data_IF_686986620425
#
_entry.id   IF_686986620425
#
_cell.length_a   1.000
_cell.length_b   1.000
_cell.length_c   1.000
_cell.angle_alpha   90.00
_cell.angle_beta   90.00
_cell.angle_gamma   90.00
#
_symmetry.space_group_name_H-M   'P 1'
#
loop_
_entity.id
_entity.type
_entity.pdbx_description
1 polymer ?
#
# COMPACT_ATOMS: atom_id res chain seq x y z
N UNK A 1 49.10 -71.30 28.70
CA UNK A 1 48.28 -70.15 27.96
C UNK A 1 49.64 -69.22 27.92
N UNK A 2 50.32 -69.21 26.77
CA UNK A 2 51.25 -67.53 26.43
C UNK A 2 50.84 -66.38 26.91
N UNK A 3 51.07 -65.42 27.45
CA UNK A 3 51.10 -64.01 27.68
C UNK A 3 50.86 -63.43 26.85
N UNK A 4 51.81 -63.97 25.36
CA UNK A 4 50.90 -63.15 24.29
C UNK A 4 49.89 -63.36 23.37
N UNK A 5 49.00 -64.53 24.11
CA UNK A 5 48.06 -64.29 23.38
C UNK A 5 47.16 -63.78 24.31
N UNK A 6 47.06 -63.24 25.27
CA UNK A 6 46.00 -62.03 26.38
C UNK A 6 45.94 -60.78 25.81
N UNK A 7 47.84 -60.61 25.60
CA UNK A 7 48.29 -59.06 25.12
C UNK A 7 47.43 -59.06 23.74
N UNK A 8 47.95 -59.83 22.50
CA UNK A 8 47.26 -59.75 21.68
C UNK A 8 45.49 -59.74 21.78
N UNK A 9 44.48 -60.55 22.81
CA UNK A 9 43.18 -60.34 22.59
C UNK A 9 43.04 -58.82 23.20
N UNK A 10 43.73 -58.19 24.38
CA UNK A 10 43.81 -57.01 24.49
C UNK A 10 43.81 -55.80 23.63
N UNK A 11 44.33 -56.17 22.84
CA UNK A 11 45.09 -54.58 21.54
C UNK A 11 43.82 -55.10 20.46
N UNK A 12 43.13 -56.48 20.23
CA UNK A 12 41.91 -56.68 19.71
C UNK A 12 40.68 -55.87 20.01
N UNK A 13 40.72 -56.19 20.95
CA UNK A 13 39.26 -55.46 21.51
C UNK A 13 39.65 -53.90 21.91
N UNK A 14 40.79 -53.37 22.30
CA UNK A 14 40.96 -51.91 22.37
C UNK A 14 40.65 -51.31 20.80
N UNK A 15 41.11 -52.32 19.82
CA UNK A 15 41.02 -51.71 18.30
C UNK A 15 39.81 -51.36 17.97
N UNK A 16 38.95 -52.66 18.17
CA UNK A 16 37.43 -53.05 18.57
C UNK A 16 36.66 -51.93 18.62
N UNK A 17 37.23 -51.22 19.98
CA UNK A 17 36.18 -50.16 21.06
C UNK A 17 36.68 -48.75 20.61
N UNK A 18 37.62 -48.45 19.95
CA UNK A 18 38.43 -47.12 19.15
C UNK A 18 37.53 -47.24 18.08
N UNK A 19 37.33 -47.85 17.22
CA UNK A 19 36.69 -48.17 16.31
C UNK A 19 35.33 -47.68 16.08
N UNK A 20 34.63 -48.42 17.12
CA UNK A 20 32.74 -47.79 17.74
C UNK A 20 32.74 -46.61 18.05
N UNK A 21 33.73 -46.35 18.61
CA UNK A 21 34.05 -44.71 19.04
C UNK A 21 34.28 -43.94 18.16
N UNK A 22 35.27 -43.95 17.30
CA UNK A 22 35.10 -43.25 16.08
C UNK A 22 34.23 -43.45 14.99
N UNK A 23 33.18 -44.44 15.01
CA UNK A 23 32.20 -44.71 14.53
C UNK A 23 30.82 -43.99 14.59
N UNK A 24 30.56 -44.08 15.78
CA UNK A 24 29.50 -43.27 16.68
C UNK A 24 29.79 -41.37 16.68
N UNK A 25 30.89 -41.33 17.38
CA UNK A 25 31.74 -39.99 16.98
C UNK A 25 30.84 -39.16 15.30
N UNK A 26 31.31 -40.01 13.90
CA UNK A 26 30.89 -40.03 12.93
C UNK A 26 29.85 -39.65 12.41
N UNK A 27 28.73 -40.64 12.98
CA UNK A 27 27.97 -40.61 13.05
C UNK A 27 26.83 -39.08 13.45
N UNK A 28 27.03 -39.22 14.82
CA UNK A 28 26.38 -37.72 15.37
C UNK A 28 27.16 -36.20 14.81
N UNK A 29 28.28 -36.30 14.49
CA UNK A 29 29.02 -35.33 13.08
C UNK A 29 28.09 -34.97 11.97
N UNK A 30 28.03 -36.17 11.38
CA UNK A 30 26.95 -35.95 10.22
C UNK A 30 25.54 -35.86 10.64
N UNK A 31 24.53 -36.38 11.31
CA UNK A 31 23.47 -35.91 12.01
C UNK A 31 23.05 -34.50 12.52
N UNK A 32 24.71 -33.77 13.20
CA UNK A 32 24.75 -32.44 13.73
C UNK A 32 24.59 -31.63 12.36
N UNK A 33 25.21 -31.87 11.70
CA UNK A 33 25.38 -31.59 10.06
C UNK A 33 24.08 -31.42 9.37
N UNK A 34 23.52 -32.42 9.23
CA UNK A 34 22.10 -32.23 8.61
C UNK A 34 21.10 -31.58 9.27
N UNK A 35 20.95 -31.73 10.72
CA UNK A 35 19.63 -31.27 11.52
C UNK A 35 20.47 -29.43 11.31
N UNK A 36 22.01 -29.07 11.48
CA UNK A 36 22.30 -27.59 11.13
C UNK A 36 21.89 -27.35 9.59
N UNK A 37 22.09 -28.00 8.47
CA UNK A 37 22.00 -27.74 7.25
C UNK A 37 20.09 -27.55 6.68
N UNK A 38 19.21 -28.17 7.68
CA UNK A 38 17.92 -28.32 7.46
C UNK A 38 17.37 -26.86 8.37
N UNK A 39 18.22 -26.64 9.35
CA UNK A 39 17.49 -25.41 10.40
C UNK A 39 17.57 -23.87 9.41
N UNK A 40 18.85 -24.23 8.80
CA UNK A 40 19.35 -23.04 7.86
C UNK A 40 18.46 -22.93 6.60
N UNK A 41 18.00 -24.02 5.97
CA UNK A 41 17.11 -23.86 4.94
C UNK A 41 15.93 -23.71 5.47
N UNK A 42 15.27 -24.27 6.29
CA UNK A 42 13.97 -23.86 6.89
C UNK A 42 13.98 -21.97 7.46
N UNK A 43 15.01 -21.30 7.97
CA UNK A 43 14.87 -20.02 8.15
C UNK A 43 15.08 -19.49 6.92
N UNK A 44 15.71 -19.80 6.02
CA UNK A 44 16.56 -18.89 4.92
C UNK A 44 14.86 -19.16 3.79
N UNK A 45 13.96 -20.03 3.66
CA UNK A 45 12.86 -19.98 3.20
C UNK A 45 11.75 -18.88 4.18
N UNK A 46 11.91 -18.83 5.39
CA UNK A 46 10.93 -18.61 6.11
C UNK A 46 11.44 -17.06 5.26
N UNK A 47 12.66 -16.74 6.07
CA UNK A 47 12.83 -15.10 5.20
C UNK A 47 12.31 -14.60 3.58
N UNK A 48 12.47 -15.60 3.40
CA UNK A 48 12.25 -15.09 1.74
C UNK A 48 10.91 -14.98 1.51
N UNK A 49 10.13 -16.32 2.29
CA UNK A 49 8.60 -16.21 2.06
C UNK A 49 7.92 -15.11 2.48
N UNK A 50 8.74 -14.08 3.60
CA UNK A 50 8.20 -12.95 4.30
C UNK A 50 8.54 -11.75 3.48
N UNK A 51 9.33 -11.39 2.88
CA UNK A 51 10.22 -11.01 2.33
C UNK A 51 8.97 -10.84 0.80
N UNK A 52 8.96 -11.77 0.16
CA UNK A 52 7.83 -12.19 -0.71
C UNK A 52 6.91 -11.62 -0.40
N UNK A 53 6.18 -11.56 0.89
CA UNK A 53 4.87 -11.07 1.51
C UNK A 53 4.85 -9.67 1.38
N UNK A 54 5.75 -8.94 1.89
CA UNK A 54 5.97 -7.74 2.28
C UNK A 54 6.23 -6.87 0.97
N UNK A 55 7.18 -7.40 0.07
CA UNK A 55 6.90 -7.08 -1.34
C UNK A 55 5.76 -6.44 -1.91
N UNK A 56 5.33 -7.85 -2.20
CA UNK A 56 3.42 -7.61 -2.16
C UNK A 56 2.97 -6.72 -1.96
N UNK A 57 2.40 -6.41 -1.07
CA UNK A 57 1.97 -5.68 0.21
C UNK A 57 2.42 -4.04 -0.37
N UNK A 58 3.81 -3.78 -0.12
CA UNK A 58 4.02 -2.75 -0.72
C UNK A 58 3.93 -2.04 -2.13
N UNK A 59 3.83 -2.94 -3.15
CA UNK A 59 3.75 -3.11 -3.74
C UNK A 59 2.18 -2.31 -4.55
N UNK A 60 1.07 -3.67 -3.79
CA UNK A 60 -0.54 -3.22 -4.02
C UNK A 60 -0.70 -1.84 -3.12
N UNK A 61 0.26 -1.39 -2.26
CA UNK A 61 0.11 0.09 -1.47
C UNK A 61 0.88 1.14 -2.36
N UNK A 62 2.11 1.01 -3.21
CA UNK A 62 2.25 1.75 -3.87
C UNK A 62 1.20 1.87 -5.42
N UNK A 63 0.42 0.59 -5.69
CA UNK A 63 -0.51 1.23 -6.34
C UNK A 63 -1.79 2.00 -6.39
N UNK A 64 -2.36 1.80 -5.07
CA UNK A 64 -3.27 2.20 -4.37
C UNK A 64 -3.57 3.54 -4.24
N UNK A 65 -1.78 3.93 -3.83
CA UNK A 65 -1.31 5.46 -3.89
C UNK A 65 -1.59 6.06 -5.38
N UNK A 66 -0.60 5.52 -6.11
CA UNK A 66 -0.55 6.19 -7.46
C UNK A 66 -2.02 6.51 -8.14
N UNK A 67 -2.88 5.14 -7.91
CA UNK A 67 -4.41 5.08 -8.58
C UNK A 67 -4.99 6.58 -7.55
N UNK A 68 -5.21 6.68 -6.48
CA UNK A 68 -5.36 7.70 -5.61
C UNK A 68 -5.18 8.86 -6.18
N UNK A 69 -3.57 9.45 -6.44
CA UNK A 69 -3.61 10.96 -6.82
C UNK A 69 -3.73 10.62 -7.95
N UNK A 70 -3.35 9.93 -9.13
CA UNK A 70 -4.31 10.41 -10.20
C UNK A 70 -6.02 10.43 -10.11
N UNK A 71 -6.49 10.36 -9.29
CA UNK A 71 -7.82 10.22 -8.80
C UNK A 71 -8.54 11.93 -8.50
N UNK A 72 -7.24 12.44 -7.35
CA UNK A 72 -6.98 13.53 -7.24
C UNK A 72 -6.74 14.68 -7.58
N UNK A 73 -5.81 14.30 -8.80
CA UNK A 73 -5.41 15.40 -9.88
C UNK A 73 -6.73 15.42 -11.12
N UNK A 74 -6.89 14.71 -11.37
CA UNK A 74 -8.11 14.25 -12.35
C UNK A 74 -9.46 15.02 -11.89
N UNK A 75 -9.87 15.11 -10.61
CA UNK A 75 -10.62 15.70 -9.72
C UNK A 75 -10.45 17.05 -9.79
N UNK A 76 -9.15 17.45 -9.54
CA UNK A 76 -8.83 18.82 -9.42
C UNK A 76 -8.87 19.65 -10.36
N UNK A 77 -8.26 19.42 -11.91
CA UNK A 77 -7.84 19.83 -12.71
C UNK A 77 -9.60 20.00 -13.22
N UNK A 78 -10.51 19.11 -13.07
CA UNK A 78 -11.75 19.51 -13.81
C UNK A 78 -12.63 20.65 -13.05
N UNK A 79 -12.29 20.85 -11.49
CA UNK A 79 -12.44 21.69 -10.56
C UNK A 79 -12.64 23.21 -11.26
N UNK A 80 -10.96 23.05 -11.57
CA UNK A 80 -10.92 24.10 -12.01
C UNK A 80 -10.87 24.79 -13.32
N UNK A 81 -10.84 23.60 -14.17
CA UNK A 81 -11.65 24.21 -15.58
C UNK A 81 -12.95 24.75 -15.47
N UNK A 82 -14.01 24.07 -14.98
CA UNK A 82 -15.57 24.29 -14.76
C UNK A 82 -15.25 25.77 -13.67
N UNK A 83 -14.49 26.48 -12.33
CA UNK A 83 -14.29 27.19 -12.20
C UNK A 83 -14.12 28.33 -13.01
N UNK A 84 -13.34 28.06 -14.00
CA UNK A 84 -12.49 28.95 -14.89
C UNK A 84 -14.01 29.58 -16.08
N UNK A 85 -14.40 28.39 -16.66
CA UNK A 85 -15.70 28.55 -17.56
C UNK A 85 -16.99 29.17 -16.91
N UNK A 86 -17.06 28.90 -15.30
CA UNK A 86 -17.96 29.86 -14.61
C UNK A 86 -17.66 31.52 -14.50
N UNK A 87 -16.29 31.44 -14.23
CA UNK A 87 -15.26 32.91 -14.02
C UNK A 87 -15.69 33.78 -15.29
N UNK A 88 -15.30 33.11 -16.39
CA UNK A 88 -15.43 33.17 -17.77
C UNK A 88 -16.88 33.99 -18.36
N UNK A 89 -17.65 33.08 -18.39
CA UNK A 89 -19.46 32.95 -18.12
C UNK A 89 -19.76 34.37 -17.87
N UNK A 90 -19.77 34.07 -16.75
CA UNK A 90 -20.16 35.80 -15.80
C UNK A 90 -19.16 36.52 -16.28
N UNK A 91 -17.79 36.81 -16.77
CA UNK A 91 -17.20 38.24 -17.83
C UNK A 91 -18.13 38.57 -19.04
N UNK A 92 -18.76 37.78 -19.69
CA UNK A 92 -19.87 37.50 -20.90
C UNK A 92 -20.89 39.18 -20.55
N UNK A 93 -20.67 39.82 -21.39
CA UNK A 93 -21.50 40.82 -21.49
C UNK A 93 -22.71 40.37 -21.35
N UNK A 94 -23.61 39.79 -21.98
CA UNK A 94 -24.66 39.02 -21.91
C UNK A 94 -25.03 38.27 -20.89
N UNK A 95 -24.44 37.58 -19.75
CA UNK A 95 -24.81 37.26 -18.84
C UNK A 95 -24.93 38.30 -17.59
N UNK A 96 -23.69 39.34 -17.49
CA UNK A 96 -24.42 40.79 -16.39
C UNK A 96 -25.51 41.88 -17.05
N UNK A 97 -26.00 41.46 -18.25
CA UNK A 97 -27.21 42.16 -17.97
C UNK A 97 -28.37 41.15 -18.27
N UNK A 98 -28.58 39.93 -17.81
CA UNK A 98 -29.18 39.14 -16.57
C UNK A 98 -29.34 39.24 -15.10
N UNK A 99 -29.58 40.60 -14.97
CA UNK A 99 -29.22 41.47 -13.52
C UNK A 99 -30.51 40.05 -12.40
N UNK A 100 -29.79 39.35 -11.99
CA UNK A 100 -30.37 38.31 -11.10
C UNK A 100 -30.18 38.98 -9.92
N UNK A 101 -31.92 38.69 -9.28
CA UNK A 101 -32.41 38.98 -7.77
C UNK A 101 -32.50 38.19 -7.52
N UNK A 102 -31.60 38.21 -5.82
CA UNK A 102 -32.23 37.06 -4.84
C UNK A 102 -33.53 37.73 -3.91
N UNK A 103 -34.67 37.34 -3.95
CA UNK A 103 -35.42 37.29 -3.11
C UNK A 103 -35.46 36.76 -1.83
N UNK A 104 -35.10 37.75 -0.50
CA UNK A 104 -35.42 37.05 0.29
C UNK A 104 -36.45 37.55 1.32
N UNK A 105 -37.27 36.82 2.03
CA UNK A 105 -38.82 36.44 2.49
C UNK A 105 -38.18 36.59 3.94
N UNK A 106 -38.35 37.45 4.81
CA UNK A 106 -38.68 38.27 5.94
C UNK A 106 -40.26 38.20 6.84
N UNK A 107 -40.10 38.08 7.82
CA UNK A 107 -41.20 38.25 8.52
C UNK A 107 -42.10 39.68 8.38
N UNK A 108 -41.33 40.35 7.77
CA UNK A 108 -41.43 42.36 7.19
C UNK A 108 -42.00 42.70 5.90
N UNK A 109 -41.85 41.10 5.17
CA UNK A 109 -42.29 40.76 3.76
C UNK A 109 -40.96 40.22 2.95
N UNK A 110 -41.35 40.69 1.34
CA UNK A 110 -40.18 40.57 0.35
C UNK A 110 -39.31 41.57 0.32
N UNK A 111 -38.22 41.48 0.37
CA UNK A 111 -37.21 42.05 0.03
C UNK A 111 -35.93 41.96 -1.10
N UNK A 112 -36.04 41.72 -2.27
CA UNK A 112 -34.81 41.81 -3.25
C UNK A 112 -34.11 42.75 -3.43
N UNK A 113 -32.95 41.56 -3.23
CA UNK A 113 -31.73 42.32 -3.37
C UNK A 113 -30.82 41.44 -4.55
N UNK A 114 -29.72 42.87 -5.20
CA UNK A 114 -29.33 42.25 -6.70
C UNK A 114 -28.20 41.60 -6.23
N UNK A 115 -27.80 41.05 -6.68
CA UNK A 115 -26.50 39.96 -6.56
C UNK A 115 -25.65 40.32 -7.47
N UNK A 116 -24.19 40.83 -7.08
CA UNK A 116 -23.09 41.04 -7.89
C UNK A 116 -22.44 39.54 -8.03
N UNK A 117 -21.47 40.02 -9.32
CA UNK A 117 -21.11 38.29 -9.67
C UNK A 117 -20.35 37.28 -8.84
N UNK A 118 -19.69 38.47 -7.75
CA UNK A 118 -18.45 37.50 -6.60
C UNK A 118 -19.73 37.10 -5.64
N UNK A 119 -20.75 37.08 -5.50
CA UNK A 119 -21.72 36.28 -4.42
C UNK A 119 -22.51 35.56 -5.03
N UNK A 120 -22.55 35.35 -6.32
CA UNK A 120 -22.97 34.92 -7.19
C UNK A 120 -22.25 33.30 -7.37
N UNK A 121 -21.39 33.92 -7.50
CA UNK A 121 -20.44 32.56 -7.49
C UNK A 121 -20.07 31.83 -6.30
N UNK A 122 -20.11 32.75 -5.32
CA UNK A 122 -19.83 31.83 -3.63
C UNK A 122 -21.23 31.31 -3.38
N UNK A 123 -22.26 31.58 -3.62
CA UNK A 123 -23.71 31.08 -3.44
C UNK A 123 -23.70 30.12 -4.46
N UNK A 124 -24.09 29.80 -5.60
CA UNK A 124 -24.54 29.10 -6.56
C UNK A 124 -23.56 28.88 -6.86
N UNK A 125 -22.11 29.26 -7.40
CA UNK A 125 -20.98 27.86 -7.75
C UNK A 125 -21.15 26.76 -7.72
N UNK A 126 -21.04 26.02 -6.37
CA UNK A 126 -20.95 24.78 -5.92
C UNK A 126 -22.34 23.95 -6.12
N UNK A 127 -23.53 24.56 -6.15
CA UNK A 127 -25.03 23.74 -7.17
C UNK A 127 -24.65 24.00 -8.68
N UNK A 128 -24.46 24.86 -9.29
CA UNK A 128 -23.84 24.66 -10.71
C UNK A 128 -22.99 23.80 -11.18
N UNK A 129 -22.18 23.55 -10.30
CA UNK A 129 -20.39 22.83 -10.36
C UNK A 129 -21.06 21.49 -10.13
N UNK A 130 -21.65 21.53 -9.16
CA UNK A 130 -22.76 19.76 -9.19
C UNK A 130 -23.31 19.36 -10.66
N UNK A 131 -24.11 20.34 -11.09
CA UNK A 131 -25.10 19.99 -12.44
C UNK A 131 -24.23 20.15 -13.14
N UNK A 132 -23.19 20.55 -13.69
CA UNK A 132 -21.72 20.18 -14.70
C UNK A 132 -21.64 19.35 -14.71
N UNK A 133 -21.54 18.52 -13.43
CA UNK A 133 -20.23 17.37 -13.06
C UNK A 133 -21.59 16.66 -13.62
N UNK A 134 -22.60 16.36 -13.01
CA UNK A 134 -23.94 15.87 -13.27
C UNK A 134 -24.36 15.00 -14.92
N UNK A 135 -24.60 16.60 -15.79
CA UNK A 135 -24.43 16.91 -16.72
C UNK A 135 -23.41 16.29 -18.10
N UNK A 136 -22.32 16.10 -17.41
CA UNK A 136 -21.09 15.49 -18.07
C UNK A 136 -21.05 14.41 -17.49
N UNK A 137 -21.15 13.53 -16.67
CA UNK A 137 -21.46 12.00 -16.49
C UNK A 137 -20.38 11.71 -15.80
N UNK A 138 -19.58 12.73 -15.22
CA UNK A 138 -18.26 12.93 -14.12
C UNK A 138 -18.52 13.08 -12.59
#
# INVERSE_FOLDING_TARGET
>A
MSLEKILEKIEQEAGQEVEAILAEVRKKADSLRREAEEKARAQAESIIKQAETEASLEASRILTQVQLQRRMELLKTRRELISRVLTEALKNEELKKLRLKKEIVTREGIVEETLEADRLLAELGPEIENDILAWLKI
#
